data_IF_692477922834
#
_entry.id   IF_692477922834
#
_cell.length_a   1.000
_cell.length_b   1.000
_cell.length_c   1.000
_cell.angle_alpha   90.00
_cell.angle_beta   90.00
_cell.angle_gamma   90.00
#
_symmetry.space_group_name_H-M   'P 1'
#
loop_
_entity.id
_entity.type
_entity.pdbx_description
1 polymer ?
#
# COMPACT_ATOMS: atom_id res chain seq x y z
N UNK A 1 26.09 -38.58 33.72
CA UNK A 1 25.52 -39.64 32.48
C UNK A 1 24.68 -38.98 31.23
N UNK A 2 23.65 -37.98 31.42
CA UNK A 2 23.30 -37.41 30.38
C UNK A 2 23.81 -36.48 29.20
N UNK A 3 25.31 -35.85 29.82
CA UNK A 3 25.80 -35.13 28.79
C UNK A 3 26.99 -35.89 27.93
N UNK A 4 27.37 -37.01 28.19
CA UNK A 4 28.26 -38.26 27.32
C UNK A 4 26.99 -38.67 26.56
N UNK A 5 26.09 -38.68 26.65
CA UNK A 5 25.42 -39.15 25.51
C UNK A 5 25.02 -37.77 24.95
N UNK A 6 24.55 -36.21 25.19
CA UNK A 6 24.33 -35.63 23.90
C UNK A 6 25.55 -34.71 22.91
N UNK A 7 26.65 -34.97 23.74
CA UNK A 7 28.01 -35.08 22.94
C UNK A 7 28.29 -35.79 22.08
N UNK A 8 27.65 -36.88 22.04
CA UNK A 8 28.19 -38.13 20.92
C UNK A 8 27.26 -37.75 20.00
N UNK A 9 25.78 -37.67 20.20
CA UNK A 9 24.75 -37.58 19.03
C UNK A 9 25.42 -36.06 18.49
N UNK A 10 25.74 -34.99 19.40
CA UNK A 10 26.34 -33.75 18.42
C UNK A 10 28.09 -33.93 17.27
N UNK A 11 28.45 -34.91 18.13
CA UNK A 11 29.57 -35.34 16.71
C UNK A 11 29.26 -35.97 15.59
N UNK A 12 28.36 -36.82 15.68
CA UNK A 12 27.62 -37.87 14.75
C UNK A 12 27.61 -36.78 13.79
N UNK A 13 26.55 -35.77 14.57
CA UNK A 13 25.76 -34.88 13.49
C UNK A 13 26.50 -34.09 12.79
N UNK A 14 27.73 -33.63 13.48
CA UNK A 14 28.63 -32.89 13.16
C UNK A 14 29.57 -33.24 11.23
N UNK A 15 29.66 -34.64 11.84
CA UNK A 15 30.41 -35.45 10.57
C UNK A 15 29.33 -36.07 8.87
N UNK A 16 28.58 -36.07 9.77
CA UNK A 16 27.21 -36.31 8.51
C UNK A 16 26.92 -35.37 8.28
N UNK A 17 26.95 -33.89 8.38
CA UNK A 17 26.54 -32.29 7.57
C UNK A 17 27.70 -32.06 6.96
N UNK A 18 28.14 -32.58 5.99
CA UNK A 18 29.04 -32.14 5.07
C UNK A 18 28.71 -30.27 4.33
N UNK A 19 29.29 -29.69 5.29
CA UNK A 19 29.21 -28.45 4.98
C UNK A 19 29.74 -28.25 3.45
N UNK A 20 28.73 -28.19 2.84
CA UNK A 20 28.95 -28.19 1.04
C UNK A 20 29.63 -27.03 0.70
N UNK A 21 31.00 -26.82 0.43
CA UNK A 21 31.70 -25.91 0.25
C UNK A 21 31.43 -24.79 -1.40
N UNK A 22 30.00 -25.25 -1.80
CA UNK A 22 29.40 -23.90 -3.28
C UNK A 22 28.40 -22.94 -2.62
N UNK A 23 27.95 -23.19 -1.91
CA UNK A 23 26.53 -22.55 -1.37
C UNK A 23 26.47 -21.31 -0.42
N UNK A 24 27.66 -20.84 -0.56
CA UNK A 24 27.59 -20.03 0.32
C UNK A 24 27.71 -18.47 -0.16
N UNK A 25 27.76 -18.32 -1.77
CA UNK A 25 27.93 -17.29 -2.19
C UNK A 25 26.65 -16.64 -3.13
N UNK A 26 25.46 -17.64 -3.25
CA UNK A 26 24.42 -17.68 -3.98
C UNK A 26 23.44 -17.21 -3.06
N UNK A 27 23.60 -17.75 -1.86
CA UNK A 27 22.72 -17.62 -0.52
C UNK A 27 23.21 -16.16 -0.20
N UNK A 28 24.28 -15.29 -0.33
CA UNK A 28 24.55 -14.06 -0.23
C UNK A 28 23.27 -12.96 -0.92
N UNK A 29 22.79 -13.47 -2.43
CA UNK A 29 21.87 -12.89 -3.26
C UNK A 29 20.45 -13.03 -2.34
N UNK A 30 20.25 -14.54 -2.52
CA UNK A 30 19.02 -14.91 -1.69
C UNK A 30 18.83 -14.30 -0.02
N UNK A 31 19.92 -14.11 0.30
CA UNK A 31 19.95 -13.46 2.32
C UNK A 31 19.74 -12.12 1.52
N UNK A 32 19.84 -11.07 0.94
CA UNK A 32 19.85 -9.97 1.20
C UNK A 32 17.80 -9.51 1.59
N UNK A 33 18.06 -9.92 2.59
CA UNK A 33 17.32 -9.11 3.92
C UNK A 33 17.03 -7.95 3.36
N UNK A 34 17.83 -6.93 3.16
CA UNK A 34 17.62 -5.69 2.53
C UNK A 34 17.04 -5.21 1.70
N UNK A 35 17.07 -6.04 0.54
CA UNK A 35 15.89 -5.98 -0.42
C UNK A 35 14.41 -5.75 -0.36
N UNK A 36 14.01 -6.63 0.33
CA UNK A 36 12.58 -6.26 1.28
C UNK A 36 11.99 -4.96 1.50
N UNK A 37 12.81 -3.93 1.87
CA UNK A 37 12.21 -2.50 2.13
C UNK A 37 12.05 -2.02 0.64
N UNK A 38 13.21 -2.14 -0.74
CA UNK A 38 13.26 -1.70 -1.81
C UNK A 38 12.05 -1.98 -2.70
N UNK A 39 11.87 -3.21 -2.65
CA UNK A 39 10.83 -4.00 -2.66
C UNK A 39 9.48 -3.61 -2.95
N UNK A 40 9.40 -3.37 -1.60
CA UNK A 40 8.13 -2.85 -0.78
C UNK A 40 7.45 -1.53 -1.34
N UNK A 41 8.51 -0.42 -1.61
CA UNK A 41 7.99 0.75 -1.77
C UNK A 41 8.51 0.67 -3.42
N UNK A 42 8.81 0.14 -4.04
CA UNK A 42 8.97 -0.13 -5.59
C UNK A 42 7.54 -0.23 -5.89
N UNK A 43 7.30 -1.77 -5.03
CA UNK A 43 5.59 -2.21 -5.44
C UNK A 43 4.46 -1.07 -4.45
N UNK A 44 4.93 -0.34 -4.15
CA UNK A 44 3.68 0.86 -3.31
C UNK A 44 3.69 1.92 -4.72
N UNK A 45 5.23 1.96 -4.75
CA UNK A 45 5.45 3.44 -5.90
C UNK A 45 4.72 3.05 -6.92
N UNK A 46 4.68 1.77 -7.55
CA UNK A 46 4.00 1.39 -8.69
C UNK A 46 2.52 1.29 -9.03
N UNK A 47 1.92 0.82 -7.54
CA UNK A 47 0.53 0.47 -7.63
C UNK A 47 0.10 2.20 -7.44
N UNK A 48 0.67 3.17 -6.48
CA UNK A 48 0.18 4.66 -6.93
C UNK A 48 0.62 5.23 -8.05
N UNK A 49 1.49 5.06 -9.20
CA UNK A 49 1.83 5.64 -10.31
C UNK A 49 0.66 4.93 -10.99
N UNK A 50 0.24 3.95 -11.15
CA UNK A 50 -0.92 3.09 -11.83
C UNK A 50 -2.30 4.03 -11.63
N UNK A 51 -2.49 4.11 -10.29
CA UNK A 51 -3.51 4.20 -9.73
C UNK A 51 -3.53 5.66 -10.47
N UNK A 52 -2.96 6.48 -10.52
CA UNK A 52 -2.90 7.87 -10.74
C UNK A 52 -3.00 8.09 -12.19
N UNK A 53 -2.25 7.22 -12.98
CA UNK A 53 -2.27 7.86 -14.29
C UNK A 53 -3.56 7.20 -14.58
N UNK A 54 -4.08 5.98 -14.81
CA UNK A 54 -4.91 5.15 -14.88
C UNK A 54 -6.54 5.97 -14.78
N UNK A 55 -6.25 6.47 -13.25
CA UNK A 55 -7.23 7.14 -12.63
C UNK A 55 -7.82 8.07 -13.26
N UNK A 56 -6.59 8.96 -13.59
CA UNK A 56 -6.18 10.40 -14.25
C UNK A 56 -6.99 10.13 -15.79
N UNK A 57 -6.98 9.32 -16.97
CA UNK A 57 -7.56 9.19 -17.53
C UNK A 57 -9.12 9.17 -17.89
N UNK A 58 -9.99 8.51 -16.40
CA UNK A 58 -11.36 9.11 -16.27
C UNK A 58 -11.64 9.86 -15.80
N UNK A 59 -11.43 11.15 -15.27
CA UNK A 59 -11.58 12.30 -14.59
C UNK A 59 -12.22 13.01 -15.42
N UNK A 60 -11.71 13.01 -16.98
CA UNK A 60 -12.79 14.07 -17.63
C UNK A 60 -13.41 13.70 -17.88
N UNK A 61 -14.32 12.24 -17.83
CA UNK A 61 -15.53 11.30 -18.07
C UNK A 61 -16.44 12.09 -17.02
N UNK A 62 -15.97 11.57 -15.47
CA UNK A 62 -16.37 11.79 -14.60
C UNK A 62 -17.00 13.15 -14.17
N UNK A 63 -16.07 14.09 -14.26
CA UNK A 63 -16.46 15.77 -14.44
C UNK A 63 -17.67 15.89 -15.58
N UNK A 64 -17.25 15.74 -16.78
CA UNK A 64 -18.75 16.14 -17.66
C UNK A 64 -19.78 15.50 -17.13
N UNK A 65 -19.82 14.03 -16.44
CA UNK A 65 -20.80 13.22 -16.57
C UNK A 65 -21.83 14.27 -15.15
N UNK A 66 -20.54 14.77 -14.37
CA UNK A 66 -21.08 15.74 -12.74
C UNK A 66 -21.62 16.49 -13.43
N UNK A 67 -20.84 17.59 -14.29
CA UNK A 67 -21.25 18.83 -14.86
C UNK A 67 -22.76 18.63 -15.57
N UNK A 68 -22.72 17.97 -16.17
CA UNK A 68 -24.24 17.68 -17.00
C UNK A 68 -25.51 17.26 -16.39
N UNK A 69 -25.42 16.60 -15.37
CA UNK A 69 -26.64 16.09 -14.29
C UNK A 69 -26.59 16.93 -13.16
N UNK A 70 -25.88 17.51 -12.66
CA UNK A 70 -25.65 18.49 -10.88
C UNK A 70 -25.40 19.61 -11.69
N UNK A 71 -24.57 20.12 -12.33
CA UNK A 71 -24.58 22.00 -12.60
C UNK A 71 -25.91 21.95 -13.82
N UNK A 72 -25.79 21.59 -14.96
CA UNK A 72 -26.56 21.90 -16.18
C UNK A 72 -27.87 21.45 -16.14
N UNK A 73 -27.73 20.07 -16.18
CA UNK A 73 -28.75 19.72 -15.72
C UNK A 73 -29.94 19.94 -14.70
N UNK A 74 -29.33 20.50 -13.06
CA UNK A 74 -30.61 20.77 -11.98
C UNK A 74 -30.57 22.25 -12.26
N UNK A 75 -29.80 22.92 -12.83
CA UNK A 75 -30.01 24.62 -13.55
C UNK A 75 -31.56 24.71 -14.38
N UNK A 76 -31.10 23.56 -15.26
CA UNK A 76 -32.42 23.63 -16.44
C UNK A 76 -33.65 23.52 -15.67
N UNK A 77 -33.29 22.43 -14.76
CA UNK A 77 -34.65 22.28 -13.83
C UNK A 77 -35.23 22.89 -12.96
N UNK A 78 -34.47 23.62 -12.35
CA UNK A 78 -34.31 24.86 -11.49
C UNK A 78 -35.17 26.00 -12.17
N UNK A 79 -34.78 26.51 -13.06
CA UNK A 79 -35.17 27.61 -14.68
C UNK A 79 -36.40 26.71 -15.03
N UNK A 80 -36.80 25.98 -14.98
CA UNK A 80 -38.04 25.50 -16.03
C UNK A 80 -38.88 25.56 -14.66
N UNK A 81 -38.95 25.24 -13.25
CA UNK A 81 -40.04 25.71 -12.48
C UNK A 81 -40.18 26.95 -11.45
N UNK A 82 -39.61 28.02 -12.93
CA UNK A 82 -39.33 29.49 -12.22
C UNK A 82 -38.75 29.69 -11.16
N UNK A 83 -37.32 28.93 -10.85
CA UNK A 83 -36.63 29.03 -9.52
C UNK A 83 -35.99 30.52 -9.14
N UNK A 84 -35.53 31.95 -8.53
CA UNK A 84 -34.79 32.78 -8.60
C UNK A 84 -33.51 32.23 -8.63
N UNK A 85 -33.00 33.43 -9.55
CA UNK A 85 -31.53 33.27 -9.84
C UNK A 85 -30.58 32.93 -8.90
N UNK A 86 -30.80 33.42 -7.85
CA UNK A 86 -29.81 33.20 -6.56
C UNK A 86 -29.69 31.76 -6.14
N UNK A 87 -31.04 31.02 -6.42
CA UNK A 87 -31.50 29.74 -5.61
C UNK A 87 -30.54 28.64 -6.85
N UNK A 88 -30.21 29.09 -8.06
CA UNK A 88 -29.69 28.57 -9.17
C UNK A 88 -27.73 28.63 -9.00
N UNK A 89 -27.70 29.42 -8.02
CA UNK A 89 -26.59 30.16 -7.69
C UNK A 89 -25.83 29.18 -7.01
N UNK A 90 -26.78 28.98 -5.93
CA UNK A 90 -26.34 28.40 -4.73
C UNK A 90 -26.49 26.64 -4.75
N UNK A 91 -27.73 26.42 -5.88
CA UNK A 91 -27.65 24.69 -5.63
C UNK A 91 -26.95 24.13 -6.53
N UNK A 92 -27.32 24.62 -8.59
CA UNK A 92 -26.58 24.28 -9.16
C UNK A 92 -25.00 24.37 -9.54
N UNK A 93 -24.61 25.91 -9.42
CA UNK A 93 -23.16 26.55 -9.42
C UNK A 93 -22.37 26.28 -8.37
N UNK A 94 -22.79 26.43 -7.05
CA UNK A 94 -22.48 26.20 -5.58
C UNK A 94 -22.23 24.39 -5.69
N UNK A 95 -23.46 24.21 -4.89
CA UNK A 95 -23.59 22.30 -4.21
C UNK A 95 -23.12 21.49 -5.81
N UNK A 96 -23.53 21.81 -6.64
CA UNK A 96 -23.18 20.93 -8.08
C UNK A 96 -21.82 21.32 -8.56
N UNK A 97 -21.25 22.01 -8.58
CA UNK A 97 -20.06 22.32 -8.72
C UNK A 97 -19.08 21.69 -7.93
N UNK A 98 -19.13 22.14 -6.33
CA UNK A 98 -18.53 20.91 -5.58
C UNK A 98 -18.94 19.05 -5.55
N UNK A 99 -20.13 18.68 -5.96
CA UNK A 99 -20.43 17.60 -6.03
C UNK A 99 -19.17 16.80 -7.74
N UNK A 100 -19.16 17.63 -8.57
CA UNK A 100 -18.36 17.90 -9.79
C UNK A 100 -17.43 17.82 -9.37
N UNK A 101 -16.67 17.89 -8.24
CA UNK A 101 -15.34 18.16 -8.06
C UNK A 101 -15.04 16.89 -7.36
N UNK A 102 -16.04 16.76 -6.64
CA UNK A 102 -15.75 15.09 -5.95
C UNK A 102 -16.10 13.72 -6.66
N UNK A 103 -16.95 14.28 -7.85
CA UNK A 103 -16.99 13.11 -8.58
C UNK A 103 -15.68 12.97 -9.68
N UNK A 104 -14.62 13.90 -9.60
CA UNK A 104 -13.37 13.49 -10.24
C UNK A 104 -12.94 12.80 -9.38
N UNK A 105 -12.90 12.44 -8.00
CA UNK A 105 -12.24 12.06 -7.08
C UNK A 105 -12.38 10.00 -7.12
N UNK A 106 -13.64 9.82 -8.00
CA UNK A 106 -14.78 8.28 -8.14
C UNK A 106 -13.73 7.21 -8.63
N UNK A 107 -12.93 8.13 -9.86
CA UNK A 107 -11.94 6.97 -10.41
C UNK A 107 -10.69 6.61 -10.11
N UNK A 108 -10.03 8.01 -9.57
CA UNK A 108 -8.89 7.60 -8.96
C UNK A 108 -9.25 6.35 -7.27
N UNK A 109 -10.01 6.82 -6.36
CA UNK A 109 -10.32 5.78 -5.50
C UNK A 109 -10.54 4.45 -6.18
N UNK A 110 -11.31 4.21 -6.91
CA UNK A 110 -11.95 3.17 -7.06
C UNK A 110 -10.99 2.46 -7.57
N UNK A 111 -9.84 2.95 -8.61
CA UNK A 111 -8.74 2.09 -8.94
C UNK A 111 -7.84 1.77 -8.14
N UNK A 112 -7.80 3.10 -6.64
CA UNK A 112 -6.88 2.58 -5.52
C UNK A 112 -6.98 1.16 -4.66
N UNK A 113 -8.87 1.42 -4.48
CA UNK A 113 -9.22 0.16 -4.18
C UNK A 113 -9.16 -1.65 -4.90
N UNK A 114 -9.25 -1.35 -6.31
CA UNK A 114 -8.82 -2.17 -7.17
C UNK A 114 -7.57 -2.54 -6.89
N UNK A 115 -6.57 -2.06 -6.97
CA UNK A 115 -5.24 -2.15 -7.08
C UNK A 115 -4.77 -2.81 -5.31
N UNK A 116 -5.60 -2.38 -4.38
CA UNK A 116 -5.34 -2.66 -2.90
C UNK A 116 -6.08 -4.00 -2.80
N UNK A 117 -7.28 -4.34 -3.06
CA UNK A 117 -7.56 -6.03 -3.39
C UNK A 117 -6.74 -7.05 -3.99
N UNK A 118 -6.06 -6.18 -5.24
CA UNK A 118 -5.22 -7.34 -6.00
C UNK A 118 -4.18 -7.04 -4.90
N UNK A 119 -3.43 -6.42 -4.66
CA UNK A 119 -1.81 -6.96 -3.50
C UNK A 119 -2.53 -7.86 -2.37
N UNK A 120 -3.74 -7.39 -1.94
CA UNK A 120 -4.55 -8.60 -0.97
C UNK A 120 -3.85 -9.90 -1.76
N UNK A 121 -4.74 -10.06 -2.63
CA UNK A 121 -4.90 -11.74 -3.08
C UNK A 121 -3.54 -11.91 -3.69
N UNK A 122 -2.70 -11.14 -4.08
CA UNK A 122 -1.43 -11.31 -4.50
C UNK A 122 -0.81 -11.91 -3.10
N UNK A 123 -1.16 -11.73 -2.02
CA UNK A 123 -0.45 -12.45 -0.56
C UNK A 123 0.62 -11.23 -0.43
N UNK A 124 0.93 -9.74 -1.05
CA UNK A 124 1.48 -8.96 -0.61
C UNK A 124 1.34 -8.67 0.67
N UNK A 125 -0.17 -8.29 1.52
CA UNK A 125 0.01 -8.11 2.93
C UNK A 125 1.18 -9.27 3.53
N UNK A 126 0.96 -10.56 3.33
CA UNK A 126 1.15 -11.14 4.00
C UNK A 126 3.28 -11.05 4.04
N UNK A 127 3.46 -10.27 3.09
CA UNK A 127 4.72 -9.78 2.78
C UNK A 127 5.52 -8.61 3.42
N UNK A 128 4.36 -7.82 3.11
CA UNK A 128 4.43 -6.61 3.95
C UNK A 128 4.22 -6.69 5.65
N UNK A 129 4.06 -7.14 6.07
CA UNK A 129 3.92 -7.69 7.43
C UNK A 129 5.41 -8.11 7.86
N UNK A 130 5.68 -8.90 7.15
CA UNK A 130 6.77 -9.43 7.61
C UNK A 130 8.36 -8.28 7.37
N UNK A 131 7.52 -7.12 6.26
CA UNK A 131 8.71 -6.05 6.14
C UNK A 131 8.65 -5.37 7.17
N UNK A 132 7.33 -5.15 7.91
CA UNK A 132 6.69 -4.21 8.99
C UNK A 132 7.79 -4.92 10.31
N UNK A 133 7.06 -5.83 10.45
CA UNK A 133 8.12 -6.60 11.92
C UNK A 133 9.68 -5.99 11.64
N UNK A 134 9.87 -6.38 10.61
CA UNK A 134 11.32 -6.37 10.65
C UNK A 134 11.66 -4.97 10.47
N UNK A 135 11.30 -3.99 10.08
CA UNK A 135 11.01 -2.26 10.61
C UNK A 135 11.37 -2.05 12.14
N UNK A 136 10.04 -2.86 12.84
CA UNK A 136 10.03 -2.37 14.12
C UNK A 136 11.03 -3.24 15.00
N UNK A 137 11.29 -4.40 14.45
CA UNK A 137 12.63 -5.22 15.61
C UNK A 137 14.11 -4.13 15.01
N UNK A 138 13.56 -3.56 14.40
CA UNK A 138 15.49 -2.58 13.87
C UNK A 138 15.24 -1.71 14.94
N UNK A 139 13.67 -0.92 14.78
CA UNK A 139 13.65 0.39 15.72
C UNK A 139 13.34 0.15 17.50
N UNK A 140 13.31 -1.57 17.54
CA UNK A 140 13.37 -1.61 19.09
C UNK A 140 14.26 -1.93 19.89
N UNK A 141 15.43 -2.64 18.78
CA UNK A 141 16.79 -2.39 19.44
C UNK A 141 17.68 -1.35 19.68
N UNK A 142 17.12 -0.16 19.10
CA UNK A 142 17.49 1.03 19.14
C UNK A 142 17.94 1.53 21.32
N UNK A 143 16.40 1.04 21.86
CA UNK A 143 15.90 1.30 23.15
C UNK A 143 16.71 0.44 23.99
N UNK A 144 17.39 -0.78 23.34
CA UNK A 144 17.63 -1.80 24.39
C UNK A 144 19.18 -1.83 25.29
N UNK A 145 20.13 -1.01 24.27
CA UNK A 145 21.14 -0.59 24.68
C UNK A 145 21.42 0.96 26.04
N UNK A 146 20.33 1.32 26.51
CA UNK A 146 20.34 2.34 27.34
C UNK A 146 19.94 2.00 28.91
N UNK A 147 19.71 0.74 28.65
CA UNK A 147 19.25 -0.53 30.16
C UNK A 147 20.65 -1.05 30.56
N UNK A 148 22.00 -0.76 31.13
CA UNK A 148 22.59 -1.32 31.61
C UNK A 148 22.98 -0.65 33.09
N UNK A 149 21.89 -0.94 33.93
CA UNK A 149 22.87 -0.66 34.92
C UNK A 149 24.11 -0.83 35.23
N UNK A 150 25.15 -0.36 35.58
CA UNK A 150 26.22 -0.06 35.71
C UNK A 150 26.17 -0.20 37.06
N UNK A 151 26.47 -0.99 38.04
CA UNK A 151 26.95 -1.07 39.13
C UNK A 151 26.21 -0.75 40.54
#
# INVERSE_FOLDING_TARGET
>A
MADARYGLANRLAGEVVGVGGRVGRIDRVVLNRALGIPIFLAMMYLMFMVTINLGGVFIDFFEQLAGVLLVDGLGALLASLGAPGWLELLLAQGVGGGLRVVASFIPIIGFLFLFLSLLEDFGYMARAAFVMDRFMRWIGQGNRMKRTPRI
#
